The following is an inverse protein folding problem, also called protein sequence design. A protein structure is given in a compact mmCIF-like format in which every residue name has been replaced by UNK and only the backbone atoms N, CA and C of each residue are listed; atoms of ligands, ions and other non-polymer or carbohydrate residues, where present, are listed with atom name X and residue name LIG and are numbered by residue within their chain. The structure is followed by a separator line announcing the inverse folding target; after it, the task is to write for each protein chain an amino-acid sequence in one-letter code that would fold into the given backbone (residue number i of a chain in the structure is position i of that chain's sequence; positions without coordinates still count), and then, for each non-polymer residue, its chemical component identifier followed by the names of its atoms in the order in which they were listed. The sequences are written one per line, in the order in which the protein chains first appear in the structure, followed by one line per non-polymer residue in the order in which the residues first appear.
data_IF_644969632567
#
_entry.id   IF_644969632567
#
_cell.length_a   1.000
_cell.length_b   1.000
_cell.length_c   1.000
_cell.angle_alpha   90.00
_cell.angle_beta   90.00
_cell.angle_gamma   90.00
#
_symmetry.space_group_name_H-M   'P 1'
#
loop_
_entity.id
_entity.type
_entity.pdbx_description
1 polymer ?
#
# COMPACT_ATOMS: atom_id res chain seq x y z
N UNK A 1 8.48 -17.30 2.66
CA UNK A 1 8.69 -17.54 1.17
C UNK A 1 9.09 -18.81 0.90
N UNK A 2 10.07 -18.89 1.17
CA UNK A 2 10.84 -20.41 0.56
C UNK A 2 10.06 -21.70 0.86
N UNK A 3 9.95 -21.14 2.42
CA UNK A 3 9.02 -22.23 2.93
C UNK A 3 8.00 -23.06 2.54
N UNK A 4 7.15 -21.64 2.09
CA UNK A 4 5.77 -21.76 1.61
C UNK A 4 5.88 -22.34 -0.36
N UNK A 5 6.85 -21.77 -0.50
CA UNK A 5 6.97 -22.28 -1.93
C UNK A 5 7.84 -23.44 -2.02
N UNK A 6 8.74 -24.19 -1.18
CA UNK A 6 8.91 -25.07 -1.07
C UNK A 6 7.53 -26.65 -0.50
N UNK A 7 7.16 -26.43 0.29
CA UNK A 7 5.72 -26.69 0.89
C UNK A 7 4.48 -27.01 -0.47
N UNK A 8 4.33 -25.97 -1.54
CA UNK A 8 3.58 -25.72 -2.38
C UNK A 8 4.05 -26.57 -3.38
N UNK A 9 5.50 -27.22 -3.98
CA UNK A 9 5.90 -27.61 -4.66
C UNK A 9 6.26 -28.74 -4.64
N UNK A 10 6.20 -29.46 -3.49
CA UNK A 10 6.10 -30.91 -2.75
C UNK A 10 4.77 -31.51 -2.89
N UNK A 11 4.04 -30.93 -3.04
CA UNK A 11 2.23 -31.66 -2.39
C UNK A 11 2.16 -32.14 -4.05
N UNK A 12 1.87 -33.45 -3.00
CA UNK A 12 1.48 -34.62 -4.55
C UNK A 12 0.31 -34.47 -5.71
N UNK A 13 -0.62 -33.24 -5.51
CA UNK A 13 -1.31 -32.87 -6.98
C UNK A 13 -0.79 -31.73 -7.61
N UNK A 14 1.06 -31.09 -6.87
CA UNK A 14 1.58 -30.44 -7.57
C UNK A 14 2.48 -30.77 -7.80
N UNK A 15 3.54 -31.46 -7.46
CA UNK A 15 4.48 -31.69 -7.68
C UNK A 15 4.83 -32.12 -9.41
N UNK A 16 6.07 -31.25 -9.94
CA UNK A 16 6.36 -31.15 -11.49
C UNK A 16 5.40 -30.60 -12.42
N UNK A 17 4.20 -29.41 -12.01
CA UNK A 17 3.53 -28.35 -12.22
C UNK A 17 4.22 -27.24 -12.13
N UNK A 18 3.70 -26.28 -13.11
CA UNK A 18 4.42 -24.55 -13.40
C UNK A 18 3.96 -24.22 -11.80
N UNK A 19 4.39 -23.11 -11.40
CA UNK A 19 4.21 -22.46 -10.44
C UNK A 19 4.23 -21.16 -10.94
N UNK A 20 2.87 -20.44 -10.19
CA UNK A 20 3.17 -18.40 -10.53
C UNK A 20 3.80 -18.14 -9.09
N UNK A 21 5.42 -17.74 -9.17
CA UNK A 21 5.93 -16.94 -8.11
C UNK A 21 5.93 -15.71 -7.75
N UNK A 22 5.22 -15.08 -8.79
CA UNK A 22 4.46 -13.65 -8.25
C UNK A 22 3.56 -13.69 -7.15
N UNK A 23 2.85 -14.72 -7.08
CA UNK A 23 1.90 -14.85 -5.88
C UNK A 23 2.82 -14.79 -4.37
N UNK A 24 4.17 -15.58 -4.52
CA UNK A 24 4.91 -15.90 -3.31
C UNK A 24 5.65 -14.35 -3.23
N UNK A 25 5.75 -13.67 -4.14
CA UNK A 25 6.83 -12.68 -4.05
C UNK A 25 6.09 -11.14 -3.83
N UNK A 26 4.41 -11.27 -4.70
CA UNK A 26 3.38 -10.05 -3.88
C UNK A 26 3.43 -9.84 -2.87
N UNK A 27 3.42 -10.90 -2.32
CA UNK A 27 2.80 -11.17 -0.51
C UNK A 27 4.62 -10.64 0.10
N UNK A 28 5.68 -11.30 -0.04
CA UNK A 28 6.83 -10.72 0.74
C UNK A 28 6.95 -9.15 0.31
N UNK A 29 6.98 -8.52 -0.77
CA UNK A 29 7.08 -7.10 -1.22
C UNK A 29 5.73 -5.95 -0.50
N UNK A 30 4.79 -6.88 -0.61
CA UNK A 30 3.91 -5.82 0.16
C UNK A 30 4.46 -6.21 2.29
N UNK A 31 4.36 -7.09 2.55
CA UNK A 31 5.42 -7.29 3.79
C UNK A 31 6.28 -6.32 4.29
N UNK A 32 7.07 -6.29 3.19
CA UNK A 32 8.56 -5.38 3.50
C UNK A 32 7.98 -4.09 2.78
N UNK A 33 8.02 -3.41 2.24
CA UNK A 33 7.22 -1.87 2.21
C UNK A 33 6.12 -1.58 3.37
N UNK A 34 4.81 -2.62 3.35
CA UNK A 34 4.63 -1.58 4.50
C UNK A 34 5.17 -1.47 6.23
N UNK A 35 6.08 -2.36 5.95
CA UNK A 35 6.84 -2.68 7.08
C UNK A 35 7.91 -1.69 7.16
N UNK A 36 7.84 -1.42 6.13
CA UNK A 36 9.05 0.02 6.53
C UNK A 36 8.75 1.37 6.02
N UNK A 37 7.50 1.37 5.09
CA UNK A 37 6.47 2.46 4.96
C UNK A 37 5.54 3.25 6.55
N UNK A 38 4.80 2.05 6.86
CA UNK A 38 3.88 2.18 8.47
C UNK A 38 4.58 1.42 9.51
N UNK A 39 5.96 1.00 9.37
CA UNK A 39 6.06 0.11 11.12
C UNK A 39 5.13 -1.27 10.88
N UNK A 40 4.52 -1.46 10.27
CA UNK A 40 3.00 -2.78 10.50
C UNK A 40 3.39 -3.72 9.52
N UNK A 41 2.86 -4.72 9.87
CA UNK A 41 2.51 -6.07 9.28
C UNK A 41 0.97 -6.45 9.34
N UNK A 42 0.85 -6.44 7.74
CA UNK A 42 -1.29 -6.39 8.02
C UNK A 42 -0.95 -8.19 7.14
N UNK A 43 -0.15 -9.00 7.33
CA UNK A 43 -0.14 -10.41 7.22
C UNK A 43 0.10 -11.06 8.48
N UNK A 44 -0.80 -12.05 9.06
CA UNK A 44 -0.50 -12.92 10.20
C UNK A 44 0.17 -14.05 9.94
N UNK A 45 1.07 -14.51 10.96
CA UNK A 45 1.97 -16.13 11.11
C UNK A 45 0.90 -17.30 9.77
N UNK A 46 -0.13 -16.83 10.07
CA UNK A 46 -0.94 -18.21 9.04
C UNK A 46 -1.46 -17.58 7.13
N UNK A 47 -0.76 -16.14 7.52
CA UNK A 47 -0.99 -15.77 5.90
C UNK A 47 -2.22 -15.11 5.90
N UNK A 48 -2.87 -15.02 6.71
CA UNK A 48 -4.41 -13.59 6.48
C UNK A 48 -3.71 -12.53 6.60
N UNK A 49 -5.05 -11.98 5.70
CA UNK A 49 -4.47 -10.54 5.72
C UNK A 49 -5.87 -9.79 6.85
N UNK A 50 -5.03 -8.51 7.10
CA UNK A 50 -6.29 -8.24 8.18
C UNK A 50 -6.78 -6.72 6.55
N UNK A 51 -7.80 -6.60 7.99
CA UNK A 51 -8.95 -5.36 7.12
C UNK A 51 -8.14 -4.30 6.27
N UNK A 52 -7.32 -3.57 6.89
CA UNK A 52 -6.52 -2.19 6.66
C UNK A 52 -5.34 -2.57 4.96
N UNK A 53 -4.83 -4.17 5.50
CA UNK A 53 -4.02 -4.82 4.32
C UNK A 53 -4.92 -4.94 3.01
N UNK A 54 -6.50 -5.27 3.56
CA UNK A 54 -6.90 -5.45 2.75
C UNK A 54 -7.64 -4.11 1.54
N UNK A 55 -8.02 -3.21 2.61
CA UNK A 55 -8.07 -1.94 2.05
C UNK A 55 -6.75 -1.32 1.18
N UNK A 56 -5.73 -1.32 1.72
CA UNK A 56 -4.47 -0.68 0.86
C UNK A 56 -4.76 -1.71 0.17
N UNK A 57 -4.54 -2.86 -0.21
CA UNK A 57 -4.59 -3.59 -2.02
C UNK A 57 -5.28 -3.16 -2.50
N UNK A 58 -6.22 -2.62 -2.21
CA UNK A 58 -7.61 -2.52 -3.01
C UNK A 58 -7.18 -1.28 -3.40
N UNK A 59 -6.82 0.01 -2.89
CA UNK A 59 -6.62 1.13 -3.24
C UNK A 59 -5.13 1.06 -4.19
N UNK A 60 -4.14 0.30 -3.83
CA UNK A 60 -3.34 0.38 -4.67
C UNK A 60 -3.71 -0.11 -5.89
N UNK A 61 -4.24 -1.13 -6.38
CA UNK A 61 -5.12 -2.05 -7.07
C UNK A 61 -5.75 -0.91 -7.98
N UNK A 62 -6.72 -0.50 -7.45
CA UNK A 62 -7.28 0.62 -8.01
C UNK A 62 -6.57 1.67 -8.31
N UNK A 63 -5.92 2.66 -7.86
CA UNK A 63 -4.80 3.38 -7.99
C UNK A 63 -4.00 3.44 -9.35
N UNK A 64 -3.55 2.17 -9.70
CA UNK A 64 -2.96 1.15 -10.88
C UNK A 64 -3.59 1.34 -12.03
N UNK A 65 -5.14 1.01 -11.87
CA UNK A 65 -6.26 1.17 -12.90
C UNK A 65 -6.43 2.61 -13.50
N UNK A 66 -6.77 3.50 -12.48
CA UNK A 66 -6.80 4.77 -12.81
C UNK A 66 -5.74 5.64 -13.85
N UNK A 67 -4.45 5.16 -12.57
CA UNK A 67 -3.17 5.70 -13.38
C UNK A 67 -2.90 5.48 -14.39
N UNK A 68 -3.10 4.54 -15.00
CA UNK A 68 -2.87 3.75 -16.47
C UNK A 68 -4.07 4.55 -17.70
N UNK A 69 -5.30 4.78 -17.07
CA UNK A 69 -6.05 5.69 -17.93
C UNK A 69 -5.54 6.89 -18.24
N UNK A 70 -5.09 7.78 -16.92
CA UNK A 70 -4.61 9.11 -16.60
C UNK A 70 -3.58 9.57 -18.02
N UNK A 71 -2.27 7.91 -17.78
CA UNK A 71 -1.10 8.43 -18.74
C UNK A 71 -1.53 8.42 -20.15
N UNK A 72 -2.52 7.26 -20.56
CA UNK A 72 -2.81 7.55 -22.06
C UNK A 72 -3.90 8.69 -22.32
N UNK A 73 -4.49 9.34 -21.92
CA UNK A 73 -4.95 10.52 -22.23
C UNK A 73 -3.90 11.62 -21.71
N UNK A 74 -3.21 11.70 -21.33
CA UNK A 74 -2.29 12.34 -21.09
C UNK A 74 -1.28 12.84 -22.71
N UNK A 75 -0.70 11.45 -22.65
CA UNK A 75 0.28 10.87 -23.83
C UNK A 75 0.01 10.68 -25.26
N UNK A 76 -1.53 10.49 -25.45
CA UNK A 76 -2.18 10.50 -26.70
C UNK A 76 -3.37 11.58 -26.89
N UNK A 77 -3.33 13.28 -26.98
CA UNK A 77 -4.10 14.12 -26.74
C UNK A 77 -5.68 13.84 -27.22
N UNK A 78 -5.32 13.72 -28.91
CA UNK A 78 -6.67 13.01 -29.65
C UNK A 78 -7.20 11.71 -29.39
N UNK A 79 -6.72 10.86 -28.54
CA UNK A 79 -7.59 9.44 -27.95
C UNK A 79 -8.31 10.20 -26.64
N UNK A 80 -8.16 11.66 -25.92
CA UNK A 80 -8.87 11.78 -24.55
C UNK A 80 -10.31 11.48 -24.79
N UNK A 81 -11.08 11.25 -25.71
CA UNK A 81 -12.66 11.43 -25.43
C UNK A 81 -12.67 9.81 -25.57
N UNK A 82 -12.02 8.97 -25.70
CA UNK A 82 -12.02 7.70 -25.34
C UNK A 82 -11.85 7.04 -23.92
N UNK A 83 -11.29 7.56 -23.15
CA UNK A 83 -10.81 7.79 -22.17
C UNK A 83 -11.34 9.44 -20.81
N UNK A 84 -12.37 9.27 -20.72
CA UNK A 84 -12.77 10.87 -20.24
C UNK A 84 -12.30 10.00 -18.66
N UNK A 85 -11.78 11.06 -18.06
CA UNK A 85 -11.32 11.56 -16.81
C UNK A 85 -12.57 11.05 -16.03
N UNK A 86 -12.93 10.24 -15.37
CA UNK A 86 -13.75 9.86 -14.10
C UNK A 86 -13.25 10.40 -13.09
N UNK A 87 -13.47 11.42 -12.91
CA UNK A 87 -13.19 12.80 -11.92
C UNK A 87 -13.83 12.11 -10.81
N UNK A 88 -15.06 11.56 -10.46
CA UNK A 88 -15.68 10.94 -9.58
C UNK A 88 -15.38 10.09 -8.72
N UNK A 89 -14.90 8.84 -9.84
CA UNK A 89 -14.07 7.83 -9.44
C UNK A 89 -12.50 8.17 -8.77
N UNK A 90 -11.27 9.03 -9.30
CA UNK A 90 -10.55 9.61 -8.60
C UNK A 90 -10.59 10.37 -7.52
N UNK A 91 -11.76 10.80 -7.10
CA UNK A 91 -12.16 11.62 -6.22
C UNK A 91 -12.47 10.57 -5.00
N UNK A 92 -13.22 10.45 -5.07
CA UNK A 92 -13.39 8.56 -4.18
C UNK A 92 -12.31 7.69 -3.93
N UNK A 93 -11.42 7.52 -4.86
CA UNK A 93 -10.14 6.86 -5.06
C UNK A 93 -9.37 7.57 -4.02
N UNK A 94 -9.27 8.46 -3.99
CA UNK A 94 -8.36 9.71 -2.81
C UNK A 94 -8.85 9.92 -1.82
N UNK A 95 -10.02 9.68 -1.33
CA UNK A 95 -10.59 10.30 -0.42
C UNK A 95 -10.95 8.75 0.79
N UNK A 96 -10.93 7.68 -0.19
CA UNK A 96 -10.53 6.67 0.52
C UNK A 96 -9.10 5.86 0.99
N UNK A 97 -7.83 6.46 -0.11
CA UNK A 97 -6.64 6.29 0.12
C UNK A 97 -6.05 7.31 1.75
N UNK A 98 -6.47 8.53 1.30
CA UNK A 98 -6.65 9.48 2.82
C UNK A 98 -6.98 9.15 3.65
N UNK A 99 -8.21 8.49 4.19
CA UNK A 99 -8.83 7.86 5.08
C UNK A 99 -8.15 7.19 5.64
N UNK A 100 -7.29 5.80 4.71
CA UNK A 100 -6.82 4.99 5.12
C UNK A 100 -5.50 5.28 6.11
N UNK A 101 -4.89 6.62 5.34
CA UNK A 101 -3.48 7.03 5.49
C UNK A 101 -3.78 7.91 7.04
N UNK A 102 -4.50 8.47 6.62
CA UNK A 102 -4.72 9.15 8.44
C UNK A 102 -4.93 8.27 9.65
N UNK A 103 -5.93 7.08 9.29
CA UNK A 103 -5.88 5.89 10.34
C UNK A 103 -4.57 5.07 10.51
N UNK A 104 -4.16 5.63 9.99
CA UNK A 104 -2.43 4.84 10.10
C UNK A 104 -2.09 5.97 11.04
N UNK A 105 -1.66 7.01 10.30
CA UNK A 105 -1.07 8.44 10.89
C UNK A 105 -1.59 8.07 12.51
N UNK A 106 -3.12 8.27 13.05
CA UNK A 106 -3.42 8.42 14.05
C UNK A 106 -3.03 7.27 14.98
N UNK A 107 -2.95 6.20 14.45
CA UNK A 107 -2.45 5.05 15.05
C UNK A 107 -1.06 5.16 16.06
N UNK A 108 0.02 5.59 15.18
CA UNK A 108 1.00 6.08 15.37
C UNK A 108 1.19 7.05 16.32
N UNK A 109 0.75 8.24 16.14
CA UNK A 109 0.52 9.48 16.93
C UNK A 109 0.38 8.90 18.59
N UNK A 110 -0.47 8.38 18.40
CA UNK A 110 -1.38 7.85 19.79
C UNK A 110 0.03 6.72 20.57
N UNK A 111 0.33 6.08 19.75
CA UNK A 111 1.71 5.17 19.76
C UNK A 111 2.87 5.58 20.20
N UNK A 112 2.79 7.17 20.10
CA UNK A 112 4.15 7.64 20.56
C UNK A 112 3.78 8.59 22.05
N UNK A 113 2.32 9.02 21.71
CA UNK A 113 2.06 9.27 23.17
C UNK A 113 2.06 8.15 24.37
N UNK A 114 1.62 7.28 24.06
CA UNK A 114 1.98 6.25 25.24
C UNK A 114 3.20 5.43 25.31
N UNK A 115 4.51 5.33 24.61
CA UNK A 115 5.86 4.36 24.23
C UNK A 115 6.75 5.84 24.26
N UNK A 116 6.17 6.64 24.55
CA UNK A 116 7.49 8.05 25.02
C UNK A 116 8.50 7.98 23.67
N UNK A 117 8.42 7.62 22.69
CA UNK A 117 9.75 7.21 21.83
C UNK A 117 9.21 7.28 20.10
N UNK A 118 10.23 7.60 18.98
CA UNK A 118 9.82 7.56 17.65
C UNK A 118 10.00 5.72 17.46
N UNK A 119 9.49 5.51 16.37
CA UNK A 119 9.67 3.68 15.59
C UNK A 119 10.39 4.18 14.36
N UNK A 120 11.22 3.24 13.92
CA UNK A 120 12.01 2.99 13.19
C UNK A 120 11.20 3.07 11.73
N UNK A 121 10.51 3.32 11.16
CA UNK A 121 9.69 3.41 10.15
C UNK A 121 9.23 4.92 9.17
N UNK A 122 9.06 4.59 8.04
CA UNK A 122 8.79 6.06 7.37
C UNK A 122 7.76 7.09 7.59
N UNK A 123 6.83 6.86 8.03
CA UNK A 123 5.77 7.47 8.65
C UNK A 123 6.11 7.90 9.81
N UNK A 124 7.24 7.48 10.53
CA UNK A 124 7.34 8.07 12.37
C UNK A 124 8.76 8.75 11.48
N UNK A 125 8.95 8.94 10.98
CA UNK A 125 9.96 9.33 10.64
C UNK A 125 9.70 11.28 9.89
N UNK A 126 8.59 10.67 8.95
CA UNK A 126 8.01 12.02 8.85
C UNK A 126 6.96 12.73 9.86
N UNK A 127 6.11 12.20 10.41
CA UNK A 127 5.69 12.62 11.90
C UNK A 127 6.83 13.47 12.93
N UNK A 128 7.98 12.85 12.80
CA UNK A 128 8.86 13.27 14.05
C UNK A 128 10.17 14.83 13.27
N UNK A 129 9.78 15.17 11.84
CA UNK A 129 10.27 16.58 10.71
C UNK A 129 9.36 17.37 10.93
N UNK A 130 8.02 16.91 11.29
CA UNK A 130 6.57 17.93 10.95
C UNK A 130 6.91 19.04 11.15
N UNK A 131 6.93 18.90 12.43
CA UNK A 131 7.23 20.83 13.08
C UNK A 131 8.59 21.33 12.77
N UNK A 132 9.42 20.50 12.17
CA UNK A 132 10.40 21.13 11.90
C UNK A 132 10.27 21.78 9.93
N UNK A 133 9.97 21.07 9.51
CA UNK A 133 9.66 21.35 8.01
C UNK A 133 7.90 22.07 7.33
N UNK A 134 7.21 22.17 9.17
CA UNK A 134 5.59 22.59 8.28
C UNK A 134 5.21 21.46 7.74
N UNK A 135 4.85 20.75 7.68
CA UNK A 135 4.47 19.54 6.81
C UNK A 135 3.16 19.82 6.97
N UNK A 136 1.81 19.94 6.21
CA UNK A 136 0.78 19.25 6.36
C UNK A 136 0.34 17.95 6.53
N UNK A 137 -0.86 17.54 6.87
CA UNK A 137 -0.92 16.53 6.57
C UNK A 137 -1.40 15.44 5.33
N UNK A 138 -1.89 16.05 4.49
CA UNK A 138 -2.01 16.41 2.85
C UNK A 138 0.01 16.10 2.32
N UNK A 139 0.58 16.84 3.07
CA UNK A 139 2.06 16.48 2.05
C UNK A 139 2.57 15.17 2.87
N UNK A 140 2.20 14.71 3.79
CA UNK A 140 2.67 13.86 4.23
C UNK A 140 2.13 12.43 3.90
N UNK A 141 0.77 12.62 3.74
CA UNK A 141 -0.31 11.49 2.99
C UNK A 141 0.37 11.84 1.01
N UNK A 142 0.45 12.80 0.78
CA UNK A 142 1.34 12.86 -0.37
C UNK A 142 2.69 12.13 -0.77
N UNK A 143 3.47 12.39 0.56
CA UNK A 143 4.61 12.15 0.35
C UNK A 143 4.78 10.17 0.21
N UNK A 144 3.83 9.33 0.90
CA UNK A 144 3.40 8.11 1.19
C UNK A 144 3.35 7.24 0.07
N UNK A 145 2.81 7.75 -1.30
CA UNK A 145 1.79 7.52 -2.71
C UNK A 145 2.45 7.83 -3.32
#
# INVERSE_FOLDING_TARGET
MVESIFNDSTKQDKSGKSMIVKNYLSGVAFNNITRLAFGKRFVNSEGIMDEQGLEFKAIVANGLKLGASLAMAEHIPWLRFMFPLEEEAFAKHGARRDRLTRAIMDEHTLARQTSGGAKQHFVDALLTVQEQYDLSEDTIIGLLW
#
